data_IF_594325817797
#
_entry.id   IF_594325817797
#
_cell.length_a   1.000
_cell.length_b   1.000
_cell.length_c   1.000
_cell.angle_alpha   90.00
_cell.angle_beta   90.00
_cell.angle_gamma   90.00
#
_symmetry.space_group_name_H-M   'P 1'
#
loop_
_entity.id
_entity.type
_entity.pdbx_description
1 polymer ?
#
# COMPACT_ATOMS: atom_id res chain seq x y z
N UNK A 1 58.28 -25.12 -12.98
CA UNK A 1 59.16 -25.45 -11.45
C UNK A 1 59.19 -24.09 -10.47
N UNK A 2 58.69 -24.02 -9.61
CA UNK A 2 58.10 -24.63 -8.33
C UNK A 2 57.63 -23.18 -7.46
N UNK A 3 56.91 -24.83 -6.39
CA UNK A 3 55.90 -24.09 -5.37
C UNK A 3 56.97 -23.51 -4.21
N UNK A 4 56.24 -22.08 -4.05
CA UNK A 4 56.71 -21.47 -2.04
C UNK A 4 56.10 -23.00 -1.31
N UNK A 5 56.75 -23.05 -0.40
CA UNK A 5 56.32 -23.75 0.97
C UNK A 5 56.93 -23.16 2.09
N UNK A 6 56.01 -22.60 3.18
CA UNK A 6 56.17 -22.55 4.78
C UNK A 6 58.14 -22.30 5.39
N UNK A 7 58.47 -21.93 6.72
CA UNK A 7 57.49 -22.31 7.55
C UNK A 7 58.29 -21.33 8.50
N UNK A 8 57.43 -21.21 9.92
CA UNK A 8 57.94 -20.48 11.13
C UNK A 8 59.25 -20.00 11.92
N UNK A 9 58.59 -19.27 12.84
CA UNK A 9 59.91 -19.13 14.22
C UNK A 9 59.19 -17.69 14.71
N UNK A 10 58.82 -18.24 16.03
CA UNK A 10 58.75 -17.44 17.32
C UNK A 10 59.80 -17.34 17.85
N UNK A 11 59.63 -16.64 19.29
CA UNK A 11 59.73 -15.26 20.32
C UNK A 11 61.64 -15.58 20.90
N UNK A 12 61.49 -14.54 20.91
CA UNK A 12 61.86 -13.99 22.44
C UNK A 12 62.53 -12.46 22.69
N UNK A 13 61.56 -11.95 23.90
CA UNK A 13 62.05 -10.65 24.65
C UNK A 13 62.71 -10.63 25.74
N UNK A 14 63.33 -9.04 25.09
CA UNK A 14 64.99 -8.87 25.85
C UNK A 14 64.23 -8.03 26.89
N UNK A 15 64.80 -8.12 28.09
CA UNK A 15 64.69 -7.67 29.43
C UNK A 15 64.95 -6.28 29.68
N UNK A 16 64.85 -5.51 29.77
CA UNK A 16 65.33 -3.78 30.22
C UNK A 16 65.07 -3.51 31.81
N UNK A 17 65.39 -3.69 32.68
CA UNK A 17 65.28 -3.00 34.28
C UNK A 17 65.63 -1.50 34.14
N UNK A 18 65.02 -0.36 34.43
CA UNK A 18 64.93 0.69 35.05
C UNK A 18 64.06 1.09 36.64
N UNK A 19 64.74 1.35 37.39
CA UNK A 19 63.72 1.76 38.35
C UNK A 19 63.81 3.35 38.81
N UNK A 20 62.41 3.51 39.61
CA UNK A 20 62.45 4.86 39.85
C UNK A 20 61.16 5.18 40.79
N UNK A 21 61.15 4.87 41.87
CA UNK A 21 60.31 5.42 42.78
C UNK A 21 58.86 6.48 42.97
N UNK A 22 57.59 5.53 43.00
CA UNK A 22 56.44 6.68 43.48
C UNK A 22 55.53 5.91 44.61
N UNK A 23 55.43 6.59 45.51
CA UNK A 23 54.44 6.57 47.10
C UNK A 23 53.31 5.81 47.00
N UNK A 24 53.00 4.98 47.58
CA UNK A 24 51.99 4.38 47.79
C UNK A 24 50.20 5.13 47.87
N UNK A 25 49.97 6.13 46.70
CA UNK A 25 48.49 6.16 46.56
C UNK A 25 47.46 5.42 46.55
N UNK A 26 46.86 4.92 48.04
CA UNK A 26 45.33 4.19 47.97
C UNK A 26 44.52 4.70 47.16
N UNK A 27 44.56 4.59 45.05
CA UNK A 27 43.25 4.53 44.26
C UNK A 27 41.87 4.06 45.21
N UNK A 28 41.12 4.29 45.54
CA UNK A 28 39.94 3.68 45.88
C UNK A 28 39.23 3.56 44.48
N UNK A 29 38.76 1.55 44.25
CA UNK A 29 38.43 1.41 43.25
C UNK A 29 37.17 2.09 43.23
N UNK A 30 36.74 2.64 41.75
CA UNK A 30 35.44 3.29 41.82
C UNK A 30 34.92 1.87 41.15
N UNK A 31 33.57 1.50 41.71
CA UNK A 31 32.79 0.88 41.42
C UNK A 31 32.58 1.73 39.66
N UNK A 32 32.46 0.92 38.65
CA UNK A 32 31.29 1.49 37.25
C UNK A 32 30.39 1.63 38.01
N UNK A 33 29.94 2.75 38.13
CA UNK A 33 28.23 3.23 38.25
C UNK A 33 27.44 2.10 36.73
N UNK A 34 26.32 1.33 36.92
CA UNK A 34 26.00 0.76 35.94
C UNK A 34 25.06 2.11 35.21
N UNK A 35 25.68 2.36 34.23
CA UNK A 35 24.54 2.74 33.19
C UNK A 35 23.71 2.68 32.91
N UNK A 36 22.64 3.10 33.29
CA UNK A 36 20.98 2.79 32.48
C UNK A 36 20.69 2.22 30.96
N UNK A 37 20.82 1.19 31.29
CA UNK A 37 21.00 0.08 30.02
C UNK A 37 19.37 0.93 29.45
N UNK A 38 20.01 0.92 28.51
CA UNK A 38 18.44 1.05 27.57
C UNK A 38 17.45 -0.17 27.68
N UNK A 39 16.40 -0.03 28.12
CA UNK A 39 15.43 -0.99 28.37
C UNK A 39 14.79 -1.35 27.43
N UNK A 40 15.60 -2.59 26.47
CA UNK A 40 14.80 -3.28 25.66
C UNK A 40 13.34 -3.95 25.86
N UNK A 41 12.03 -2.78 25.89
CA UNK A 41 11.00 -3.08 25.58
C UNK A 41 10.88 -3.89 24.77
N UNK A 42 9.96 -4.90 25.12
CA UNK A 42 9.25 -5.78 23.81
C UNK A 42 8.29 -5.20 22.70
N UNK A 43 8.49 -5.11 21.61
CA UNK A 43 7.89 -4.45 20.30
C UNK A 43 6.76 -4.78 21.01
N UNK A 44 5.62 -3.45 20.71
CA UNK A 44 4.14 -3.42 21.31
C UNK A 44 3.59 -3.86 19.86
N UNK A 45 2.55 -4.75 20.28
CA UNK A 45 1.33 -4.89 19.36
C UNK A 45 0.25 -4.10 19.09
N UNK A 46 0.28 -3.26 17.92
CA UNK A 46 -0.61 -2.35 17.31
C UNK A 46 -1.93 -2.85 16.79
N UNK A 47 -1.50 -3.85 15.89
CA UNK A 47 -2.68 -4.57 15.01
C UNK A 47 -2.09 -5.87 14.58
N UNK A 48 -3.48 -6.78 14.40
CA UNK A 48 -2.95 -7.92 13.72
C UNK A 48 -4.07 -8.09 12.84
N UNK A 49 -4.04 -8.09 11.18
CA UNK A 49 -5.05 -8.51 10.60
C UNK A 49 -4.77 -9.75 9.64
N UNK A 50 -5.65 -10.55 9.41
CA UNK A 50 -5.54 -11.95 8.49
C UNK A 50 -6.16 -11.63 7.44
N UNK A 51 -5.54 -12.45 6.35
CA UNK A 51 -5.85 -12.33 4.68
C UNK A 51 -6.57 -13.71 4.23
N UNK A 52 -6.99 -13.63 3.34
CA UNK A 52 -7.19 -15.15 2.47
C UNK A 52 -6.32 -15.78 1.84
N UNK A 53 -6.15 -16.82 2.40
CA UNK A 53 -4.85 -17.62 1.45
C UNK A 53 -5.50 -18.15 0.39
N UNK A 54 -4.45 -17.88 -0.55
CA UNK A 54 -4.67 -18.52 -2.02
C UNK A 54 -5.20 -17.72 -2.92
N UNK A 55 -5.85 -16.34 -2.54
CA UNK A 55 -6.16 -15.48 -3.50
C UNK A 55 -5.20 -14.80 -4.24
N UNK A 56 -4.19 -15.11 -4.61
CA UNK A 56 -2.77 -13.99 -5.18
C UNK A 56 -3.11 -14.50 -7.14
N UNK A 57 -4.37 -14.19 -7.41
CA UNK A 57 -4.88 -14.17 -8.61
C UNK A 57 -5.11 -12.95 -9.28
N UNK A 58 -4.96 -11.94 -8.72
CA UNK A 58 -5.63 -10.34 -9.15
C UNK A 58 -6.85 -10.51 -8.80
N UNK A 59 -7.33 -9.78 -10.30
CA UNK A 59 -8.45 -9.87 -10.18
C UNK A 59 -9.55 -10.81 -10.81
N UNK A 60 -8.92 -12.13 -10.05
CA UNK A 60 -9.15 -13.37 -10.09
C UNK A 60 -8.83 -14.19 -11.22
N UNK A 61 -8.45 -13.47 -12.04
CA UNK A 61 -8.14 -14.15 -13.25
C UNK A 61 -6.09 -14.52 -13.63
N UNK A 62 -5.62 -13.52 -12.92
CA UNK A 62 -3.96 -13.23 -12.53
C UNK A 62 -3.11 -14.86 -13.11
N UNK A 63 -2.21 -15.31 -13.80
CA UNK A 63 -1.92 -15.99 -13.84
C UNK A 63 0.27 -15.72 -13.99
N UNK A 64 0.78 -16.52 -13.06
CA UNK A 64 2.23 -16.34 -12.81
C UNK A 64 2.84 -16.52 -14.38
N UNK A 65 4.16 -15.87 -14.00
CA UNK A 65 4.96 -15.78 -15.15
C UNK A 65 5.49 -16.91 -15.56
N UNK A 66 5.99 -17.83 -16.33
CA UNK A 66 6.14 -18.88 -16.77
C UNK A 66 7.62 -19.54 -16.40
N UNK A 67 8.47 -18.93 -15.80
CA UNK A 67 9.90 -19.16 -15.61
C UNK A 67 10.08 -19.69 -14.20
N UNK A 68 10.93 -20.82 -14.74
CA UNK A 68 10.99 -22.26 -13.29
C UNK A 68 11.05 -21.31 -12.03
N UNK A 69 11.42 -20.29 -11.92
CA UNK A 69 11.47 -19.75 -10.47
C UNK A 69 10.49 -18.94 -9.37
N UNK A 70 9.39 -18.83 -10.76
CA UNK A 70 7.84 -18.58 -9.98
C UNK A 70 7.07 -20.16 -10.16
N UNK A 71 7.95 -21.48 -10.28
CA UNK A 71 7.05 -22.67 -10.32
C UNK A 71 6.62 -23.20 -8.64
N UNK A 72 6.11 -22.11 -7.90
CA UNK A 72 5.53 -22.47 -6.43
C UNK A 72 4.49 -21.71 -6.44
N UNK A 73 3.53 -21.95 -5.63
CA UNK A 73 2.35 -21.62 -5.17
C UNK A 73 2.99 -20.45 -4.03
N UNK A 74 1.35 -19.53 -3.96
CA UNK A 74 2.09 -18.75 -2.89
C UNK A 74 2.89 -17.19 -2.86
N UNK A 75 3.96 -17.09 -3.97
CA UNK A 75 4.79 -16.19 -3.98
C UNK A 75 3.99 -14.88 -3.56
N UNK A 76 3.22 -14.34 -4.25
CA UNK A 76 2.64 -13.19 -3.99
C UNK A 76 1.41 -13.01 -3.39
N UNK A 77 1.08 -13.84 -2.41
CA UNK A 77 -0.24 -14.51 -1.34
C UNK A 77 0.08 -13.83 0.30
N UNK A 78 -0.54 -12.65 -0.04
CA UNK A 78 0.05 -11.89 1.94
C UNK A 78 -1.22 -12.95 2.33
N UNK A 79 -0.96 -13.49 3.62
CA UNK A 79 -1.55 -14.43 4.19
C UNK A 79 -1.75 -13.63 5.49
N UNK A 80 -1.18 -12.39 5.83
CA UNK A 80 -1.85 -11.56 6.70
C UNK A 80 -0.80 -10.68 7.19
N UNK A 81 -0.97 -8.68 8.09
CA UNK A 81 0.21 -8.22 8.15
C UNK A 81 -0.38 -8.06 9.63
N UNK A 82 0.94 -7.75 10.32
CA UNK A 82 0.85 -7.66 11.66
C UNK A 82 2.18 -5.99 11.92
N UNK A 83 1.68 -5.16 12.71
CA UNK A 83 1.94 -3.92 13.13
C UNK A 83 2.35 -3.91 14.69
N UNK A 84 3.96 -3.74 14.37
CA UNK A 84 4.36 -3.12 16.11
C UNK A 84 4.70 -2.19 15.99
N UNK A 85 4.92 -1.62 17.40
CA UNK A 85 5.41 -0.51 17.64
C UNK A 85 6.45 -0.71 18.78
N UNK A 86 8.13 -0.18 18.26
CA UNK A 86 8.85 -0.03 18.93
C UNK A 86 9.14 1.73 19.45
N UNK A 87 10.88 1.83 19.90
CA UNK A 87 10.54 2.90 20.83
C UNK A 87 10.58 4.38 19.43
N UNK A 88 11.37 4.15 18.42
CA UNK A 88 11.70 5.11 17.56
C UNK A 88 11.04 4.66 15.88
N UNK A 89 10.21 3.75 15.65
CA UNK A 89 10.24 3.08 14.65
C UNK A 89 8.81 2.36 14.69
N UNK A 90 7.33 2.16 13.63
CA UNK A 90 6.44 1.07 13.50
C UNK A 90 7.56 0.19 12.08
N UNK A 91 7.35 -1.16 13.02
CA UNK A 91 7.60 -2.65 12.50
C UNK A 91 6.44 -3.44 11.72
N UNK A 92 5.90 -3.28 10.21
CA UNK A 92 5.69 -3.74 9.86
C UNK A 92 5.69 -5.00 8.95
N UNK A 93 5.04 -6.44 9.51
CA UNK A 93 5.40 -7.54 9.01
C UNK A 93 4.29 -8.09 7.94
N UNK A 94 4.66 -8.02 6.92
CA UNK A 94 3.93 -8.47 5.34
C UNK A 94 3.91 -10.00 5.51
N UNK A 95 3.25 -11.16 5.93
CA UNK A 95 3.23 -12.56 6.01
C UNK A 95 2.95 -12.85 4.52
N UNK A 96 3.74 -13.90 4.10
CA UNK A 96 3.29 -14.45 2.67
C UNK A 96 2.97 -15.82 2.82
N UNK A 97 2.20 -16.64 2.17
CA UNK A 97 2.02 -17.93 2.44
C UNK A 97 3.53 -18.75 1.46
N UNK A 98 3.93 -18.35 0.86
CA UNK A 98 5.63 -18.42 0.66
C UNK A 98 6.13 -17.22 -0.06
N UNK A 99 7.97 -17.11 0.22
CA UNK A 99 8.56 -15.57 -0.32
C UNK A 99 8.98 -16.40 -1.66
N UNK A 100 8.84 -17.56 -1.85
CA UNK A 100 10.20 -18.56 -2.94
C UNK A 100 11.76 -18.40 -2.91
N UNK A 101 11.85 -17.79 -1.17
CA UNK A 101 13.70 -17.67 -1.39
C UNK A 101 13.90 -16.03 -1.68
N UNK A 102 15.19 -16.23 -2.14
CA UNK A 102 16.08 -14.98 -2.34
C UNK A 102 17.21 -16.05 -3.40
N UNK A 103 16.27 -16.08 -4.82
CA UNK A 103 16.68 -16.84 -6.03
C UNK A 103 17.94 -15.64 -6.67
N UNK A 104 17.78 -14.39 -6.59
CA UNK A 104 18.78 -13.71 -7.47
C UNK A 104 19.81 -12.52 -6.42
N UNK A 105 19.46 -13.12 -4.53
CA UNK A 105 20.18 -12.34 -4.48
C UNK A 105 20.11 -11.10 -3.81
N UNK A 106 18.81 -10.58 -3.79
CA UNK A 106 18.59 -9.46 -3.02
C UNK A 106 19.00 -9.37 -1.48
N UNK A 107 19.17 -8.09 -1.46
CA UNK A 107 20.08 -7.54 -0.34
C UNK A 107 19.25 -7.53 0.85
N UNK A 108 17.65 -6.77 1.04
CA UNK A 108 16.39 -7.48 1.87
C UNK A 108 16.44 -8.53 2.27
N UNK A 109 16.44 -9.87 1.45
CA UNK A 109 16.26 -11.25 2.10
C UNK A 109 15.67 -12.10 0.82
N UNK A 110 15.19 -10.90 -0.20
CA UNK A 110 13.96 -11.63 -0.89
C UNK A 110 13.92 -11.89 -2.46
N UNK A 111 13.38 -12.05 -3.28
CA UNK A 111 13.72 -11.51 -5.07
C UNK A 111 12.25 -11.11 -5.10
N UNK A 112 11.37 -11.88 -5.01
CA UNK A 112 10.04 -11.95 -6.37
C UNK A 112 9.15 -10.81 -5.73
N UNK A 113 8.97 -10.53 -5.01
CA UNK A 113 7.65 -9.57 -4.85
C UNK A 113 7.97 -7.74 -4.60
N UNK A 114 7.37 -7.18 -4.71
CA UNK A 114 7.07 -5.83 -4.92
C UNK A 114 6.09 -5.30 -3.74
N UNK A 115 6.14 -5.22 -2.58
CA UNK A 115 5.47 -4.34 -1.59
C UNK A 115 5.04 -3.28 -1.36
N UNK A 116 3.56 -2.73 -1.61
CA UNK A 116 3.28 -1.43 -1.02
C UNK A 116 2.54 -1.17 -0.04
N UNK A 117 2.65 -0.32 0.83
CA UNK A 117 1.88 -0.26 2.03
C UNK A 117 1.48 1.34 2.27
N UNK A 118 -0.06 1.63 2.47
CA UNK A 118 -0.20 3.07 2.37
C UNK A 118 -1.10 3.66 3.71
N UNK A 119 -0.86 4.70 4.65
CA UNK A 119 -1.61 5.35 5.51
C UNK A 119 -1.40 6.38 5.16
N UNK A 120 -3.26 6.28 5.88
CA UNK A 120 -4.10 7.60 5.66
C UNK A 120 -4.46 7.89 7.07
N UNK A 121 -3.70 8.99 8.05
CA UNK A 121 -4.36 9.45 9.40
C UNK A 121 -4.05 10.85 9.62
N UNK A 122 -4.31 11.61 9.02
CA UNK A 122 -5.05 12.62 8.90
C UNK A 122 -5.51 13.56 7.22
N UNK A 123 -6.38 14.57 7.93
CA UNK A 123 -7.02 15.11 6.23
C UNK A 123 -5.56 15.54 5.09
N UNK A 124 -5.95 15.05 3.82
CA UNK A 124 -5.15 15.28 2.89
C UNK A 124 -4.51 13.97 2.11
N UNK A 125 -3.38 14.51 1.36
CA UNK A 125 -3.13 13.64 0.90
C UNK A 125 -3.20 13.24 -0.89
N UNK A 126 -2.45 11.84 -0.88
CA UNK A 126 -2.42 11.74 -2.59
C UNK A 126 -3.27 10.97 -2.49
N UNK A 127 -4.27 10.53 -3.83
CA UNK A 127 -4.82 9.31 -3.79
C UNK A 127 -4.57 8.60 -4.93
N UNK A 128 -3.39 8.50 -5.74
CA UNK A 128 -2.84 7.85 -6.80
C UNK A 128 -1.57 6.30 -5.89
N UNK A 129 -1.85 5.29 -6.52
CA UNK A 129 -0.74 4.38 -5.99
C UNK A 129 0.56 5.24 -6.29
N UNK A 130 1.74 4.90 -5.72
CA UNK A 130 3.09 5.27 -5.88
C UNK A 130 3.47 5.11 -7.44
N UNK A 131 3.96 5.91 -7.75
CA UNK A 131 4.65 6.52 -8.84
C UNK A 131 5.73 7.10 -9.03
N UNK A 132 6.85 6.43 -9.37
CA UNK A 132 8.54 6.86 -9.40
C UNK A 132 8.99 7.10 -10.42
N UNK A 133 8.56 6.72 -11.75
CA UNK A 133 9.01 6.64 -12.87
C UNK A 133 7.90 8.00 -13.62
N UNK A 134 8.27 8.75 -14.07
CA UNK A 134 7.47 9.87 -14.84
C UNK A 134 6.30 9.53 -15.51
N UNK A 135 6.70 8.64 -16.38
CA UNK A 135 5.55 7.93 -17.16
C UNK A 135 4.99 6.25 -16.73
N UNK A 136 5.08 6.10 -15.54
CA UNK A 136 5.13 4.75 -14.81
C UNK A 136 3.68 4.40 -14.65
N UNK A 137 2.97 3.60 -14.65
CA UNK A 137 2.24 3.21 -14.04
C UNK A 137 2.01 2.57 -12.72
N UNK A 138 3.03 2.71 -12.25
CA UNK A 138 2.92 1.94 -10.34
C UNK A 138 2.15 0.77 -10.71
N UNK A 139 1.42 0.72 -9.07
CA UNK A 139 0.78 -0.84 -9.44
C UNK A 139 0.01 -1.08 -10.58
N UNK A 140 -0.72 0.81 -11.02
CA UNK A 140 -2.26 0.97 -12.21
C UNK A 140 -3.47 0.56 -11.39
N UNK A 141 -3.15 1.75 -10.09
CA UNK A 141 -4.55 1.49 -9.09
C UNK A 141 -4.81 2.81 -8.03
N UNK A 142 -5.76 2.72 -8.09
CA UNK A 142 -6.18 4.55 -7.36
C UNK A 142 -6.52 3.34 -6.25
N UNK A 143 -6.85 4.48 -4.84
CA UNK A 143 -7.07 4.58 -3.43
C UNK A 143 -8.10 5.09 -3.25
N UNK A 144 -9.02 4.55 -2.40
CA UNK A 144 -10.61 5.17 -2.40
C UNK A 144 -10.03 6.13 -1.38
N UNK A 145 -9.33 6.70 -0.92
CA UNK A 145 -8.66 7.57 -0.11
C UNK A 145 -7.36 8.28 0.04
N UNK A 146 -7.49 9.33 0.21
CA UNK A 146 -5.64 10.00 0.12
C UNK A 146 -5.03 8.88 1.48
N UNK A 147 -3.88 9.19 0.81
CA UNK A 147 -2.79 8.55 1.98
C UNK A 147 -1.60 9.74 2.22
N UNK A 148 -1.18 9.06 3.49
CA UNK A 148 -0.29 10.61 3.57
C UNK A 148 1.50 10.25 4.01
N UNK A 149 1.52 8.26 3.97
CA UNK A 149 2.84 7.84 4.20
C UNK A 149 2.58 6.74 3.19
N UNK A 150 3.42 6.27 2.19
CA UNK A 150 3.63 4.98 1.73
C UNK A 150 4.44 4.23 1.85
N UNK A 151 4.80 3.26 2.03
CA UNK A 151 6.24 2.41 1.56
C UNK A 151 5.93 1.56 0.05
N UNK A 152 7.16 1.57 -0.34
CA UNK A 152 7.40 0.54 -1.50
C UNK A 152 9.19 -0.16 -1.52
N UNK A 153 8.84 -1.27 -0.91
CA UNK A 153 9.48 -2.52 -0.86
C UNK A 153 10.05 -3.55 -1.98
N UNK A 154 10.88 -3.78 -2.10
CA UNK A 154 11.57 -4.74 -3.08
C UNK A 154 12.56 -5.86 -2.70
N UNK A 155 13.13 -6.57 -3.33
CA UNK A 155 14.79 -7.13 -2.75
C UNK A 155 15.50 -6.24 -2.55
N UNK A 156 15.50 -5.24 -3.87
CA UNK A 156 16.58 -3.97 -3.91
C UNK A 156 16.47 -2.87 -2.91
N UNK A 157 15.31 -2.05 -3.41
CA UNK A 157 14.55 -1.04 -2.21
C UNK A 157 13.97 -0.88 -1.70
N UNK A 158 13.93 -0.11 -0.69
CA UNK A 158 13.09 0.35 0.47
C UNK A 158 12.34 1.29 0.54
N UNK A 159 11.42 2.28 0.06
CA UNK A 159 11.41 3.58 0.04
C UNK A 159 10.46 3.97 0.71
N UNK A 160 10.44 4.93 2.05
CA UNK A 160 9.25 5.46 2.18
C UNK A 160 9.08 6.45 1.23
N UNK A 161 7.76 6.70 0.63
CA UNK A 161 6.97 7.71 -0.25
C UNK A 161 5.88 8.75 0.64
N UNK A 162 6.44 10.04 0.25
CA UNK A 162 5.61 11.18 0.59
C UNK A 162 4.19 11.49 -0.45
N UNK A 163 3.45 12.16 0.04
CA UNK A 163 2.19 12.31 -0.69
C UNK A 163 2.78 13.51 -2.05
N UNK A 164 3.87 13.89 -2.41
CA UNK A 164 4.81 14.77 -3.09
C UNK A 164 5.08 13.54 -4.15
N UNK A 165 5.24 12.44 -4.08
CA UNK A 165 6.19 11.65 -4.68
C UNK A 165 7.63 11.49 -4.08
N UNK A 166 8.65 12.76 -2.84
CA UNK A 166 9.51 12.30 -2.92
C UNK A 166 9.76 11.46 -2.06
N UNK A 167 11.04 10.73 -1.98
CA UNK A 167 11.14 9.35 -1.42
C UNK A 167 12.44 9.74 -0.25
N UNK A 168 12.49 8.55 0.94
CA UNK A 168 13.48 8.68 1.81
C UNK A 168 14.06 6.82 1.77
N UNK A 169 15.13 6.45 1.43
CA UNK A 169 15.49 4.93 2.10
C UNK A 169 14.95 4.57 3.47
N UNK A 170 14.59 3.73 3.66
CA UNK A 170 14.15 2.73 5.18
C UNK A 170 14.83 1.69 5.08
N UNK A 171 14.89 0.79 6.15
CA UNK A 171 14.89 -0.65 6.32
C UNK A 171 14.05 -1.76 5.70
N UNK A 172 14.22 -2.67 5.15
CA UNK A 172 13.63 -3.83 5.29
C UNK A 172 13.87 -5.15 5.24
N UNK A 173 13.35 -5.75 5.63
CA UNK A 173 14.21 -7.73 5.24
C UNK A 173 13.28 -8.41 5.49
N UNK A 174 14.09 -9.76 5.04
CA UNK A 174 13.11 -11.33 5.15
C UNK A 174 13.37 -11.82 6.14
N UNK A 175 12.40 -12.64 6.42
CA UNK A 175 12.41 -13.64 7.59
C UNK A 175 11.64 -15.22 6.31
N UNK A 176 12.75 -15.89 6.00
CA UNK A 176 12.22 -16.91 5.03
C UNK A 176 11.74 -18.09 5.95
N UNK A 177 12.21 -18.05 7.44
CA UNK A 177 11.67 -19.17 7.94
C UNK A 177 10.02 -19.39 8.11
N UNK A 178 9.78 -17.99 8.46
CA UNK A 178 8.12 -17.41 8.61
C UNK A 178 7.52 -16.62 7.24
N UNK A 179 8.19 -16.83 6.45
CA UNK A 179 7.68 -16.23 4.87
C UNK A 179 7.13 -15.03 5.31
N UNK A 180 8.16 -13.94 5.55
CA UNK A 180 7.66 -12.65 6.44
C UNK A 180 8.82 -11.43 5.99
N UNK A 181 7.98 -10.73 5.35
CA UNK A 181 8.74 -8.94 4.66
C UNK A 181 8.41 -7.95 5.80
N UNK A 182 9.77 -7.45 6.30
CA UNK A 182 9.69 -7.14 7.74
C UNK A 182 10.19 -5.71 7.42
N UNK A 183 9.57 -4.38 7.66
CA UNK A 183 9.39 -2.91 7.20
C UNK A 183 9.66 -2.22 8.11
N UNK A 184 10.29 -1.50 8.16
CA UNK A 184 10.77 -0.07 9.62
C UNK A 184 10.84 0.90 9.15
N UNK A 185 9.51 1.72 9.70
CA UNK A 185 8.53 3.07 9.06
C UNK A 185 9.27 3.94 10.59
N UNK A 186 10.18 4.71 10.47
CA UNK A 186 10.28 6.06 11.08
C UNK A 186 9.26 6.58 11.85
N UNK A 187 8.72 6.79 13.17
CA UNK A 187 7.49 7.28 14.14
C UNK A 187 7.61 9.22 13.52
N UNK A 188 8.77 9.56 12.89
CA UNK A 188 8.35 11.08 12.78
C UNK A 188 7.20 11.16 11.42
N UNK A 189 7.60 10.16 10.53
CA UNK A 189 6.73 10.16 9.38
C UNK A 189 5.20 9.69 9.59
N UNK A 190 5.02 8.35 10.31
CA UNK A 190 3.82 7.93 10.75
C UNK A 190 3.17 7.99 11.91
N UNK A 191 1.59 8.53 12.11
CA UNK A 191 1.05 8.46 13.07
C UNK A 191 0.18 7.64 13.50
N UNK A 192 0.26 6.52 14.39
CA UNK A 192 -1.05 5.63 13.81
C UNK A 192 -2.33 5.95 14.80
N UNK A 193 -3.32 6.10 14.66
CA UNK A 193 -4.53 6.59 15.68
C UNK A 193 -5.63 5.54 15.48
N UNK A 194 -7.25 5.72 16.08
CA UNK A 194 -7.93 5.10 15.86
C UNK A 194 -8.59 5.36 14.74
N UNK A 195 -8.32 6.36 14.19
CA UNK A 195 -9.09 6.78 12.65
C UNK A 195 -8.03 6.88 11.46
N UNK A 196 -7.22 5.91 11.86
CA UNK A 196 -6.27 5.14 10.51
C UNK A 196 -6.64 4.61 9.82
N UNK A 197 -6.48 4.41 8.46
CA UNK A 197 -7.13 3.45 7.45
C UNK A 197 -5.70 2.90 6.24
N UNK A 198 -5.31 2.05 6.47
CA UNK A 198 -4.16 1.11 5.13
C UNK A 198 -4.35 0.11 4.36
N UNK A 199 -3.72 0.33 3.28
CA UNK A 199 -3.74 -0.88 3.02
C UNK A 199 -2.26 -1.48 2.42
N UNK A 200 -2.71 -2.68 1.91
CA UNK A 200 -0.99 -3.52 1.55
C UNK A 200 -1.15 -4.04 0.55
N UNK A 201 -0.47 -4.18 -0.45
CA UNK A 201 -0.59 -4.69 -1.88
C UNK A 201 0.71 -5.62 -1.75
N UNK A 202 0.64 -6.65 -2.81
CA UNK A 202 1.89 -7.19 -3.07
C UNK A 202 1.75 -7.02 -4.75
N UNK A 203 2.61 -7.55 -5.36
CA UNK A 203 2.75 -7.93 -6.74
C UNK A 203 4.23 -8.30 -7.41
N UNK A 204 4.63 -8.81 -8.22
CA UNK A 204 5.64 -9.86 -9.15
C UNK A 204 6.74 -8.64 -9.24
N UNK A 205 7.58 -8.51 -8.49
CA UNK A 205 8.53 -7.77 -8.82
C UNK A 205 9.24 -7.71 -10.50
N UNK A 206 9.53 -6.70 -11.13
CA UNK A 206 10.64 -6.60 -12.42
C UNK A 206 11.69 -5.27 -11.97
N UNK A 207 12.75 -5.41 -11.77
CA UNK A 207 13.92 -4.78 -11.29
C UNK A 207 13.69 -3.95 -12.95
N UNK A 208 14.30 -4.39 -13.97
CA UNK A 208 14.06 -3.77 -15.52
C UNK A 208 12.97 -3.16 -16.00
N UNK A 209 11.69 -3.47 -15.24
CA UNK A 209 10.51 -2.92 -15.83
C UNK A 209 9.94 -1.34 -15.03
N UNK A 210 9.47 -0.58 -15.36
CA UNK A 210 8.84 0.28 -15.13
C UNK A 210 8.16 0.18 -13.80
N UNK A 211 8.87 1.58 -13.04
CA UNK A 211 8.22 1.64 -11.20
C UNK A 211 8.45 -0.07 -10.81
N UNK A 212 9.13 -0.93 -11.54
CA UNK A 212 9.75 -1.99 -10.89
C UNK A 212 8.31 -3.01 -10.81
N UNK A 213 7.54 -2.72 -11.25
CA UNK A 213 6.15 -3.49 -11.53
C UNK A 213 5.84 -4.66 -12.82
N UNK A 214 6.35 -5.96 -12.62
CA UNK A 214 6.30 -7.24 -13.67
C UNK A 214 4.84 -6.55 -14.39
N UNK A 215 5.19 -6.46 -15.77
CA UNK A 215 3.80 -5.83 -16.44
C UNK A 215 2.95 -7.50 -16.71
N UNK A 216 1.50 -6.99 -16.92
CA UNK A 216 0.39 -7.99 -16.86
C UNK A 216 0.22 -7.88 -18.28
N UNK A 217 0.15 -9.31 -19.13
CA UNK A 217 -0.28 -9.82 -20.28
C UNK A 217 -1.58 -10.60 -20.42
N UNK A 218 -2.73 -10.86 -21.94
CA UNK A 218 -3.26 -11.75 -22.02
C UNK A 218 -3.10 -12.85 -21.50
N UNK A 219 -1.39 -13.66 -22.09
CA UNK A 219 -1.37 -14.68 -21.99
C UNK A 219 -0.18 -14.78 -20.96
N UNK A 220 0.46 -16.05 -20.33
CA UNK A 220 1.37 -15.61 -19.55
C UNK A 220 2.82 -16.34 -20.15
N UNK A 221 3.94 -14.71 -20.30
CA UNK A 221 5.30 -15.17 -20.53
C UNK A 221 6.19 -15.74 -19.64
N UNK A 222 7.53 -16.07 -19.60
CA UNK A 222 8.10 -16.17 -19.27
C UNK A 222 8.62 -15.39 -17.72
N UNK A 223 8.41 -14.09 -18.09
CA UNK A 223 8.49 -12.80 -17.09
C UNK A 223 7.86 -11.98 -17.09
N UNK A 224 6.57 -12.13 -17.97
CA UNK A 224 5.01 -11.34 -17.51
C UNK A 224 4.02 -12.51 -17.33
N UNK A 225 2.77 -11.81 -16.41
CA UNK A 225 2.00 -12.29 -15.78
C UNK A 225 0.81 -12.05 -16.61
N UNK A 226 0.35 -13.44 -16.76
CA UNK A 226 -0.82 -13.70 -17.52
C UNK A 226 -2.13 -13.48 -17.24
N UNK A 227 -3.24 -13.61 -17.93
CA UNK A 227 -4.73 -13.58 -17.49
C UNK A 227 -5.20 -12.28 -17.52
N UNK A 228 -4.71 -11.16 -17.85
CA UNK A 228 -5.37 -9.97 -17.97
C UNK A 228 -5.81 -9.44 -19.13
N UNK A 229 -6.99 -8.95 -18.49
CA UNK A 229 -8.22 -8.00 -19.19
C UNK A 229 -7.43 -7.76 -20.80
N UNK A 230 -7.67 -8.12 -21.64
CA UNK A 230 -7.48 -7.64 -23.07
C UNK A 230 -8.05 -5.99 -23.56
N UNK A 231 -9.37 -5.84 -22.99
CA UNK A 231 -9.73 -4.33 -23.34
C UNK A 231 -8.86 -3.86 -22.31
N UNK A 232 -8.68 -3.77 -21.19
CA UNK A 232 -7.88 -3.40 -19.74
C UNK A 232 -6.77 -2.97 -20.09
N UNK A 233 -6.04 -3.66 -20.96
CA UNK A 233 -4.46 -3.85 -21.04
C UNK A 233 -4.49 -2.98 -22.25
N UNK A 234 -5.30 -2.99 -23.17
CA UNK A 234 -5.28 -2.10 -23.93
C UNK A 234 -5.56 -0.53 -23.63
N UNK A 235 -6.42 -0.03 -22.59
CA UNK A 235 -6.91 0.81 -22.54
C UNK A 235 -5.71 1.53 -21.14
N UNK A 236 -4.82 0.85 -20.99
CA UNK A 236 -3.76 1.18 -19.94
C UNK A 236 -4.20 1.03 -18.48
N UNK A 237 -5.47 0.33 -18.13
CA UNK A 237 -6.29 0.37 -16.79
C UNK A 237 -5.56 -0.63 -15.96
N UNK A 238 -5.35 -1.88 -16.63
CA UNK A 238 -5.44 -2.85 -16.34
C UNK A 238 -4.44 -3.15 -14.76
N UNK A 239 -4.68 -3.42 -13.67
CA UNK A 239 -3.91 -3.60 -12.52
C UNK A 239 -2.28 -3.96 -12.43
N UNK A 240 -1.80 -3.54 -12.18
CA UNK A 240 -0.15 -4.70 -11.79
C UNK A 240 -0.42 -5.68 -10.21
N UNK A 241 -1.77 -5.62 -9.46
CA UNK A 241 -1.66 -6.29 -8.28
C UNK A 241 -1.66 -7.51 -8.48
N UNK A 242 -0.95 -8.30 -7.54
CA UNK A 242 -1.35 -10.19 -7.09
C UNK A 242 -2.14 -10.40 -6.67
N UNK A 243 -1.80 -9.54 -5.41
CA UNK A 243 -2.85 -9.92 -3.79
C UNK A 243 -3.16 -8.30 -3.34
N UNK A 244 -3.59 -8.46 -2.66
CA UNK A 244 -3.88 -7.16 -1.35
C UNK A 244 -4.77 -7.21 -0.38
N UNK A 245 -4.10 -6.74 0.86
CA UNK A 245 -5.00 -7.37 2.14
C UNK A 245 -6.48 -6.79 2.26
N UNK A 246 -7.16 -7.80 2.40
CA UNK A 246 -8.55 -7.87 2.17
C UNK A 246 -8.87 -8.76 3.40
N UNK A 247 -9.15 -8.91 4.52
CA UNK A 247 -9.81 -9.40 5.42
C UNK A 247 -10.93 -10.31 5.14
N UNK A 248 -10.73 -11.75 5.66
CA UNK A 248 -11.54 -12.41 5.85
C UNK A 248 -13.20 -12.07 5.53
N UNK A 249 -14.21 -11.76 4.82
CA UNK A 249 -15.82 -10.95 4.99
C UNK A 249 -15.18 -9.07 4.71
N UNK A 250 -14.00 -8.79 4.52
CA UNK A 250 -14.26 -7.62 4.32
C UNK A 250 -15.46 -7.93 2.77
N UNK A 251 -15.55 -6.38 2.55
CA UNK A 251 -16.44 -5.74 1.16
C UNK A 251 -15.89 -4.73 1.05
N UNK A 252 -15.72 -4.36 -0.56
CA UNK A 252 -15.16 -5.07 -1.39
C UNK A 252 -14.94 -6.13 -1.27
N UNK A 253 -14.40 -7.39 -1.97
CA UNK A 253 -13.29 -8.61 -2.26
C UNK A 253 -12.37 -7.78 -2.92
N UNK A 254 -11.24 -8.57 -2.71
CA UNK A 254 -10.36 -8.00 -3.66
C UNK A 254 -10.17 -8.22 -5.21
N UNK A 255 -11.31 -9.21 -5.74
CA UNK A 255 -11.22 -9.44 -7.08
C UNK A 255 -12.37 -8.09 -7.38
N UNK A 256 -13.47 -8.13 -6.49
CA UNK A 256 -14.52 -6.50 -6.93
C UNK A 256 -13.15 -5.45 -6.49
N UNK A 257 -12.68 -5.05 -6.00
CA UNK A 257 -11.81 -4.20 -6.15
C UNK A 257 -11.17 -3.70 -7.05
N UNK A 258 -10.28 -5.14 -7.45
CA UNK A 258 -9.34 -5.05 -8.68
C UNK A 258 -9.96 -5.37 -10.27
N UNK A 259 -11.28 -5.27 -10.30
CA UNK A 259 -12.38 -5.60 -11.28
C UNK A 259 -13.05 -4.06 -11.52
N UNK A 260 -13.01 -3.35 -10.73
CA UNK A 260 -13.46 -1.52 -10.98
C UNK A 260 -12.76 -0.84 -11.71
N UNK A 261 -12.10 -1.12 -12.05
CA UNK A 261 -11.55 -0.77 -13.55
C UNK A 261 -12.92 -0.06 -14.51
N UNK A 262 -12.81 0.96 -15.15
CA UNK A 262 -13.47 0.88 -16.06
C UNK A 262 -12.68 1.79 -17.74
N UNK A 263 -12.78 0.77 -18.98
CA UNK A 263 -12.22 0.85 -20.13
C UNK A 263 -12.52 2.09 -20.96
N UNK A 264 -13.97 2.20 -21.13
CA UNK A 264 -14.50 3.45 -21.51
C UNK A 264 -14.22 5.00 -20.87
N UNK A 265 -13.84 5.28 -19.95
CA UNK A 265 -13.44 6.19 -19.38
C UNK A 265 -12.19 6.67 -18.64
N UNK A 266 -11.28 5.13 -18.96
CA UNK A 266 -10.06 4.73 -18.71
C UNK A 266 -9.73 5.09 -16.71
N UNK A 267 -10.75 4.75 -16.53
CA UNK A 267 -10.59 4.87 -14.95
C UNK A 267 -9.80 3.82 -14.30
N UNK A 268 -8.97 3.49 -13.41
CA UNK A 268 -8.22 2.66 -12.96
C UNK A 268 -9.21 2.03 -11.84
N UNK A 269 -8.85 0.64 -11.41
CA UNK A 269 -9.70 0.14 -10.24
C UNK A 269 -9.20 0.29 -8.98
N UNK A 270 -9.81 0.93 -8.44
CA UNK A 270 -9.46 1.46 -6.44
C UNK A 270 -9.65 0.38 -5.72
N UNK A 271 -8.79 0.46 -4.90
CA UNK A 271 -8.46 -0.24 -3.59
C UNK A 271 -9.14 0.45 -2.61
N UNK A 272 -9.78 0.12 -1.43
CA UNK A 272 -10.58 0.87 -0.18
C UNK A 272 -9.75 -0.30 0.73
N UNK A 273 -9.33 1.34 1.82
CA UNK A 273 -8.66 1.03 2.62
C UNK A 273 -9.17 0.37 3.78
N UNK A 274 -8.14 -0.01 4.52
CA UNK A 274 -9.47 -0.84 5.88
C UNK A 274 -9.09 -0.21 6.95
N UNK A 275 -9.79 -0.07 7.95
CA UNK A 275 -9.60 0.51 9.24
C UNK A 275 -8.51 -0.25 9.79
N UNK A 276 -7.76 0.28 11.00
CA UNK A 276 -6.30 -0.33 11.62
C UNK A 276 -7.63 -1.18 12.46
N UNK A 277 -7.31 -2.01 12.89
CA UNK A 277 -7.88 -2.59 13.79
C UNK A 277 -7.12 -3.08 15.17
N UNK A 278 -7.36 -1.53 15.48
CA UNK A 278 -5.71 -1.64 17.42
C UNK A 278 -6.09 -2.22 18.22
N UNK A 279 -5.30 -3.00 18.67
CA UNK A 279 -5.50 -4.29 20.16
C UNK A 279 -5.55 -2.97 20.68
N UNK A 280 -6.73 -3.17 21.55
CA UNK A 280 -6.95 -2.52 23.31
C UNK A 280 -5.83 -2.25 24.09
N UNK A 281 -5.61 -1.35 24.22
CA UNK A 281 -4.55 -1.20 25.24
C UNK A 281 -4.54 -1.89 27.33
N UNK A 282 -4.77 -3.27 27.32
CA UNK A 282 -4.88 -3.66 28.31
C UNK A 282 -3.85 -3.07 29.28
N UNK A 283 -4.16 -2.53 30.31
CA UNK A 283 -3.39 -2.24 31.71
C UNK A 283 -2.84 -4.14 32.68
N UNK A 284 -1.69 -4.16 31.96
CA UNK A 284 -0.49 -5.57 32.19
C UNK A 284 -1.18 -6.35 32.73
N UNK A 285 -1.91 -7.39 31.91
CA UNK A 285 -1.40 -8.91 31.87
C UNK A 285 -0.78 -9.59 30.69
N UNK A 286 0.15 -10.25 30.88
CA UNK A 286 0.72 -10.77 30.06
C UNK A 286 -0.10 -12.19 30.05
N UNK A 287 -0.98 -12.85 29.30
CA UNK A 287 -1.06 -14.21 28.81
C UNK A 287 -0.34 -14.28 27.65
N UNK A 288 0.79 -14.96 28.08
CA UNK A 288 1.97 -15.82 27.58
C UNK A 288 1.23 -16.84 27.08
N UNK A 289 0.98 -16.83 25.41
CA UNK A 289 0.22 -17.77 24.79
C UNK A 289 1.88 -19.10 24.40
N UNK A 290 2.23 -20.12 24.63
CA UNK A 290 3.48 -20.36 24.49
C UNK A 290 2.58 -21.75 23.75
N UNK A 291 2.51 -21.63 22.05
CA UNK A 291 1.80 -22.75 21.00
C UNK A 291 3.08 -23.43 21.17
N UNK A 292 3.07 -24.46 21.64
CA UNK A 292 3.48 -26.06 21.55
C UNK A 292 3.18 -26.92 20.49
N UNK A 293 3.53 -27.34 19.74
CA UNK A 293 3.02 -27.86 18.46
C UNK A 293 2.80 -29.44 19.20
N UNK A 294 1.65 -29.81 19.55
CA UNK A 294 1.21 -31.51 19.57
C UNK A 294 0.40 -32.17 18.74
N UNK A 295 -0.06 -32.30 17.52
CA UNK A 295 -1.40 -32.50 16.97
C UNK A 295 -2.56 -33.55 17.55
N UNK A 296 -3.55 -32.73 18.10
CA UNK A 296 -5.06 -33.70 17.70
C UNK A 296 -5.81 -33.16 17.38
N UNK A 297 -6.54 -33.73 16.58
CA UNK A 297 -7.95 -32.87 15.57
C UNK A 297 -9.06 -32.80 17.12
N UNK A 298 -8.94 -31.02 17.13
CA UNK A 298 -10.46 -30.79 17.95
C UNK A 298 -11.09 -30.08 16.41
N UNK A 299 -12.30 -30.73 16.96
CA UNK A 299 -13.64 -30.04 15.92
C UNK A 299 -14.18 -28.89 16.90
N UNK A 300 -13.89 -27.81 16.48
CA UNK A 300 -14.42 -26.66 16.98
C UNK A 300 -16.15 -26.83 16.68
N UNK A 301 -17.21 -27.03 17.93
CA UNK A 301 -18.34 -26.59 17.18
C UNK A 301 -18.73 -25.01 17.44
N UNK A 302 -19.58 -24.45 17.19
CA UNK A 302 -19.74 -23.03 17.80
C UNK A 302 -21.33 -22.96 18.33
N UNK A 303 -20.92 -23.00 19.51
CA UNK A 303 -22.11 -22.61 20.27
C UNK A 303 -22.30 -20.83 20.10
N UNK A 304 -23.80 -20.88 18.73
CA UNK A 304 -23.85 -19.13 19.29
C UNK A 304 -25.08 -19.13 20.48
N UNK A 305 -23.87 -18.28 21.43
CA UNK A 305 -24.88 -17.74 22.99
C UNK A 305 -25.15 -16.51 22.26
N UNK A 306 -26.35 -16.15 22.22
CA UNK A 306 -27.33 -14.59 22.08
C UNK A 306 -27.24 -14.11 23.34
N UNK A 307 -26.63 -13.50 23.52
CA UNK A 307 -26.77 -12.57 25.04
C UNK A 307 -27.92 -11.42 24.59
N UNK A 308 -28.91 -11.59 25.45
CA UNK A 308 -29.89 -10.89 25.49
C UNK A 308 -29.76 -9.70 26.58
N UNK A 309 -29.23 -8.33 25.85
CA UNK A 309 -29.26 -7.13 27.07
C UNK A 309 -30.94 -7.22 27.51
N UNK A 310 -31.49 -7.04 28.54
CA UNK A 310 -32.52 -7.02 29.76
C UNK A 310 -32.25 -5.59 29.73
N UNK A 311 -32.76 -4.67 29.01
CA UNK A 311 -33.21 -3.10 29.59
C UNK A 311 -34.48 -2.72 30.46
N UNK A 312 -34.33 -2.54 31.64
CA UNK A 312 -34.89 -1.81 32.75
C UNK A 312 -35.22 -0.77 32.60
N UNK A 313 -36.93 -0.61 31.48
CA UNK A 313 -36.98 0.73 31.28
C UNK A 313 -38.10 1.01 32.43
N UNK A 314 -37.77 2.05 33.46
CA UNK A 314 -38.30 2.43 34.46
C UNK A 314 -39.06 3.24 33.81
N UNK A 315 -40.96 3.84 33.38
CA UNK A 315 -41.42 4.49 33.59
C UNK A 315 -41.89 5.80 34.37
N UNK A 316 -41.40 7.45 34.37
CA UNK A 316 -42.28 7.81 35.11
C UNK A 316 -42.78 9.02 34.32
N UNK A 317 -44.13 8.60 34.70
CA UNK A 317 -45.00 9.97 33.85
C UNK A 317 -44.88 11.21 34.54
N UNK A 318 -44.61 11.93 33.85
CA UNK A 318 -44.35 13.54 34.42
C UNK A 318 -45.41 14.22 32.96
N UNK A 319 -46.75 14.88 33.46
CA UNK A 319 -47.71 15.26 33.11
C UNK A 319 -47.14 16.57 33.12
N UNK A 320 -47.04 17.53 31.90
CA UNK A 320 -46.90 18.96 31.31
C UNK A 320 -47.74 19.11 30.38
N UNK A 321 -48.65 20.07 30.67
CA UNK A 321 -49.67 20.91 29.82
C UNK A 321 -49.13 21.98 29.44
N UNK A 322 -48.46 21.88 27.91
CA UNK A 322 -48.38 23.70 27.84
C UNK A 322 -49.40 23.75 26.46
N UNK A 323 -49.62 24.98 27.09
CA UNK A 323 -50.79 26.00 26.21
C UNK A 323 -50.30 26.85 24.74
N UNK A 324 -50.19 26.33 23.67
CA UNK A 324 -49.53 26.91 22.24
C UNK A 324 -50.73 27.87 22.07
N UNK A 325 -50.43 29.24 22.12
CA UNK A 325 -50.99 30.54 21.42
C UNK A 325 -50.18 30.26 19.92
N UNK A 326 -51.08 30.14 18.57
CA UNK A 326 -51.00 30.14 17.69
C UNK A 326 -50.73 31.65 16.86
N UNK A 327 -49.77 32.01 16.74
CA UNK A 327 -49.80 33.67 15.38
C UNK A 327 -48.90 33.34 14.20
N UNK A 328 -50.15 33.16 12.92
CA UNK A 328 -50.08 33.17 11.66
C UNK A 328 -49.44 33.99 11.21
N UNK A 329 -47.83 34.31 10.50
CA UNK A 329 -47.37 35.08 9.52
C UNK A 329 -47.36 34.91 8.29
N UNK A 330 -48.10 35.12 7.20
CA UNK A 330 -48.30 35.01 6.18
C UNK A 330 -46.69 35.60 5.65
N UNK A 331 -45.67 35.18 4.50
CA UNK A 331 -44.77 35.83 3.79
C UNK A 331 -44.63 34.99 2.40
N UNK A 332 -45.03 35.72 1.48
CA UNK A 332 -45.22 35.26 -0.15
C UNK A 332 -43.82 35.54 -0.75
N UNK A 333 -43.65 34.41 -1.74
CA UNK A 333 -42.83 33.89 -2.76
C UNK A 333 -42.88 35.12 -3.93
N UNK A 334 -41.57 35.12 -4.21
CA UNK A 334 -40.79 35.77 -5.67
C UNK A 334 -39.92 35.48 -6.58
N UNK A 335 -40.55 34.69 -7.53
CA UNK A 335 -39.70 33.57 -8.29
C UNK A 335 -39.22 34.56 -9.43
N UNK A 336 -37.46 35.01 -9.60
CA UNK A 336 -37.42 35.89 -11.24
C UNK A 336 -36.86 34.55 -11.80
N UNK A 337 -36.64 34.34 -13.34
CA UNK A 337 -36.64 33.45 -14.00
C UNK A 337 -35.67 34.31 -15.00
N UNK A 338 -34.25 34.43 -14.94
CA UNK A 338 -33.66 34.77 -16.32
C UNK A 338 -32.94 33.84 -17.12
N UNK A 339 -33.21 34.68 -18.48
CA UNK A 339 -33.45 34.06 -19.72
C UNK A 339 -32.17 34.51 -20.22
N UNK A 340 -30.88 33.86 -20.89
CA UNK A 340 -29.40 34.57 -21.38
C UNK A 340 -29.57 34.07 -22.76
N UNK A 341 -29.65 35.61 -23.15
CA UNK A 341 -29.63 35.54 -24.84
C UNK A 341 -28.08 35.85 -24.93
N UNK A 342 -27.41 35.20 -26.02
CA UNK A 342 -26.18 35.62 -26.36
C UNK A 342 -26.10 35.77 -27.75
N UNK A 343 -25.96 37.35 -27.74
CA UNK A 343 -25.75 38.01 -29.29
C UNK A 343 -24.16 38.34 -29.64
N UNK A 344 -23.46 37.82 -30.17
CA UNK A 344 -22.14 38.32 -30.61
C UNK A 344 -22.27 39.39 -31.89
N UNK A 345 -21.22 40.20 -31.67
CA UNK A 345 -20.89 41.85 -32.48
C UNK A 345 -19.53 41.82 -32.52
N UNK A 346 -19.40 41.37 -33.84
CA UNK A 346 -18.38 41.66 -34.20
C UNK A 346 -18.01 43.18 -35.11
N UNK A 347 -16.72 43.76 -33.94
CA UNK A 347 -16.68 45.07 -34.71
C UNK A 347 -14.98 45.13 -35.73
N UNK A 348 -15.21 45.43 -36.80
CA UNK A 348 -14.10 45.61 -37.34
C UNK A 348 -13.83 47.03 -37.97
N UNK A 349 -12.69 47.65 -37.67
CA UNK A 349 -12.37 49.25 -38.11
C UNK A 349 -11.52 48.39 -39.25
N UNK A 350 -11.94 50.09 -39.89
CA UNK A 350 -11.97 50.71 -41.26
C UNK A 350 -10.20 50.61 -41.74
N UNK A 351 -10.78 50.74 -43.03
CA UNK A 351 -8.99 51.14 -43.30
C UNK A 351 -9.06 50.58 -44.85
N UNK A 352 -9.83 51.65 -45.52
CA UNK A 352 -9.65 52.66 -47.07
C UNK A 352 -9.42 51.69 -48.19
N UNK A 353 -9.91 51.85 -49.62
CA UNK A 353 -9.74 51.57 -51.03
C UNK A 353 -10.52 51.13 -51.69
N UNK A 354 -11.29 51.85 -52.02
CA UNK A 354 -11.57 52.26 -53.98
C UNK A 354 -11.29 50.85 -54.92
N UNK A 355 -13.00 50.12 -56.09
CA UNK A 355 -12.55 50.31 -56.94
C UNK A 355 -13.52 49.36 -57.31
N UNK A 356 -14.62 49.25 -58.05
CA UNK A 356 -15.43 48.63 -59.11
C UNK A 356 -15.39 46.76 -59.21
N UNK A 357 -16.65 46.68 -60.23
CA UNK A 357 -17.40 45.23 -60.00
C UNK A 357 -17.28 44.52 -61.19
N UNK A 358 -18.25 43.28 -61.01
CA UNK A 358 -18.16 42.15 -61.84
C UNK A 358 -17.15 41.00 -61.80
N UNK A 359 -17.53 39.62 -61.90
CA UNK A 359 -18.09 39.11 -62.62
C UNK A 359 -19.17 37.91 -61.99
N UNK A 360 -20.08 37.94 -61.99
CA UNK A 360 -21.18 36.09 -62.24
C UNK A 360 -20.65 35.38 -62.94
N UNK A 361 -21.14 34.52 -62.62
CA UNK A 361 -21.20 32.83 -63.21
C UNK A 361 -20.40 31.68 -62.78
N UNK A 362 -21.24 31.36 -61.85
CA UNK A 362 -21.84 29.98 -62.44
C UNK A 362 -20.94 28.59 -62.42
N UNK A 363 -21.09 27.42 -61.92
CA UNK A 363 -22.32 26.45 -62.46
C UNK A 363 -22.64 25.33 -61.20
N UNK A 364 -23.48 24.83 -60.51
CA UNK A 364 -24.17 23.47 -60.50
C UNK A 364 -22.88 22.28 -60.94
N UNK A 365 -22.64 21.02 -59.66
CA UNK A 365 -23.79 19.79 -59.59
C UNK A 365 -24.32 19.28 -60.40
N UNK A 366 -24.00 18.05 -60.52
CA UNK A 366 -24.58 16.97 -60.94
C UNK A 366 -24.24 15.34 -60.74
N UNK A 367 -24.98 14.20 -60.30
CA UNK A 367 -24.09 13.45 -59.69
C UNK A 367 -24.32 11.89 -60.24
N UNK A 368 -24.16 10.64 -59.31
CA UNK A 368 -24.85 9.18 -59.41
C UNK A 368 -24.76 8.40 -60.04
N UNK A 369 -24.85 7.08 -59.85
CA UNK A 369 -25.23 5.64 -60.31
C UNK A 369 -24.23 5.46 -60.70
N UNK A 370 -24.36 3.58 -60.13
CA UNK A 370 -24.60 2.26 -60.29
C UNK A 370 -23.62 1.87 -61.96
N UNK A 371 -22.73 0.44 -61.56
CA UNK A 371 -23.89 -0.81 -61.75
C UNK A 371 -22.24 -1.55 -61.42
N UNK A 372 -22.56 -3.07 -60.78
CA UNK A 372 -22.06 -3.99 -61.02
C UNK A 372 -22.19 -5.22 -61.38
N UNK A 373 -21.31 -6.01 -61.62
CA UNK A 373 -20.71 -7.07 -61.88
C UNK A 373 -20.74 -7.42 -63.79
N UNK A 374 -19.42 -7.87 -64.17
CA UNK A 374 -18.76 -9.59 -64.43
C UNK A 374 -17.60 -9.14 -63.89
#
# INVERSE_FOLDING_TARGET
MGHKKRTLYSAAMVLLLLGGLFGFIKLGAATPEAGAGDQYTSPKLIASVSDVVGDDHGPGTYTYPTDAVFNQTGLFDIIGVTLYEDSNEYVLHVHFDNLGGNPWGGWNGFSLQIVEAYFDFKDGGNTTAIKLADNGPGANVNLDRPWDVAVRVTGWTSKLVLPNMSTMDINATANLTTNTIIIRIPKEYLNITPDTYFAVIAGSQDGYGIDEWRTVLVEAEQWRIGGGDPDAIAAGVAPRVMDLLAPPNFTPTQEEQLQSYDVDSGTRATIVMIPIPLVPVGDGETNTTTSSCEGTKTVTKYVLVKETETVTKTTTETVTRTTTKTETETKTETVTKTETKTETKTETTSGGGLCGPATIISLAVVPLLLKRRK
#
